data_IF_585765210364
#
_entry.id   IF_585765210364
#
_cell.length_a   1.000
_cell.length_b   1.000
_cell.length_c   1.000
_cell.angle_alpha   90.00
_cell.angle_beta   90.00
_cell.angle_gamma   90.00
#
_symmetry.space_group_name_H-M   'P 1'
#
loop_
_entity.id
_entity.type
_entity.pdbx_description
1 polymer ?
#
# COMPACT_ATOMS: atom_id res chain seq x y z
N UNK A 1 -24.15 -11.19 -19.72
CA UNK A 1 -23.24 -12.22 -18.99
C UNK A 1 -21.84 -10.94 -18.69
N UNK A 2 -21.73 -12.05 -17.05
CA UNK A 2 -20.94 -11.03 -16.34
C UNK A 2 -19.59 -11.72 -17.16
N UNK A 3 -18.73 -10.19 -17.88
CA UNK A 3 -17.23 -10.51 -18.35
C UNK A 3 -16.34 -11.32 -17.06
N UNK A 4 -16.23 -12.35 -16.87
CA UNK A 4 -15.13 -13.17 -16.35
C UNK A 4 -13.90 -12.71 -16.42
N UNK A 5 -13.18 -11.35 -15.65
CA UNK A 5 -11.69 -11.15 -15.98
C UNK A 5 -11.51 -12.17 -15.24
N UNK A 6 -10.32 -12.99 -16.05
CA UNK A 6 -9.27 -14.26 -15.39
C UNK A 6 -8.36 -12.91 -15.14
N UNK A 7 -7.95 -12.91 -13.59
CA UNK A 7 -7.31 -12.55 -13.06
C UNK A 7 -5.84 -13.52 -13.39
N UNK A 8 -5.34 -14.25 -14.20
CA UNK A 8 -4.22 -14.84 -14.52
C UNK A 8 -2.75 -13.80 -13.48
N UNK A 9 -2.27 -14.33 -12.98
CA UNK A 9 -1.29 -13.77 -11.79
C UNK A 9 -0.25 -13.02 -12.63
N UNK A 10 -0.66 -12.46 -13.55
CA UNK A 10 0.13 -11.68 -14.47
C UNK A 10 -0.24 -9.78 -14.22
N UNK A 11 -0.59 -9.49 -13.56
CA UNK A 11 -0.95 -7.73 -14.07
C UNK A 11 0.09 -6.90 -14.31
N UNK A 12 0.34 -6.94 -15.84
CA UNK A 12 1.73 -5.84 -16.30
C UNK A 12 1.44 -4.70 -15.78
N UNK A 13 -0.18 -4.31 -15.51
CA UNK A 13 -0.36 -2.63 -15.33
C UNK A 13 0.07 -2.32 -14.02
N UNK A 14 -0.31 -3.05 -13.23
CA UNK A 14 0.30 -3.48 -11.54
C UNK A 14 1.42 -2.92 -11.21
N UNK A 15 2.11 -3.93 -11.84
CA UNK A 15 3.98 -3.83 -11.94
C UNK A 15 4.17 -2.59 -12.59
N UNK A 16 3.94 -2.08 -13.55
CA UNK A 16 4.19 -0.79 -14.44
C UNK A 16 3.85 0.36 -13.20
N UNK A 17 2.76 0.14 -12.94
CA UNK A 17 2.17 1.01 -11.91
C UNK A 17 3.51 1.47 -10.58
N UNK A 18 4.01 -0.05 -10.32
CA UNK A 18 4.59 -0.32 -8.95
C UNK A 18 6.36 0.54 -9.91
N UNK A 19 6.28 0.38 -10.73
CA UNK A 19 7.82 0.77 -10.94
C UNK A 19 7.58 2.41 -11.15
N UNK A 20 6.91 2.88 -11.62
CA UNK A 20 6.65 4.72 -12.62
C UNK A 20 6.36 5.30 -11.02
N UNK A 21 5.22 4.83 -10.19
CA UNK A 21 4.89 5.89 -8.77
C UNK A 21 5.19 4.92 -7.50
N UNK A 22 5.57 3.78 -7.47
CA UNK A 22 5.90 3.15 -6.03
C UNK A 22 6.68 3.85 -5.46
N UNK A 23 6.73 3.24 -3.67
CA UNK A 23 7.10 4.53 -3.17
C UNK A 23 6.73 5.66 -3.16
N UNK A 24 5.34 6.50 -3.54
CA UNK A 24 5.19 7.56 -3.82
C UNK A 24 4.62 8.42 -1.92
N UNK A 25 4.26 7.70 -1.41
CA UNK A 25 4.26 7.68 0.22
C UNK A 25 4.93 7.95 0.78
N UNK A 26 6.64 7.53 0.41
CA UNK A 26 7.71 7.20 1.39
C UNK A 26 8.54 8.63 1.09
N UNK A 27 8.16 9.23 2.42
CA UNK A 27 8.91 10.51 2.48
C UNK A 27 10.05 10.93 2.94
N UNK A 28 10.50 9.74 3.65
CA UNK A 28 12.13 9.47 4.52
C UNK A 28 12.45 8.48 4.10
N UNK A 29 12.81 8.37 3.10
CA UNK A 29 13.88 7.26 3.06
C UNK A 29 15.15 7.45 2.01
N UNK A 30 15.88 6.82 1.39
CA UNK A 30 16.99 7.38 0.69
C UNK A 30 16.33 7.49 -1.17
N UNK A 31 16.63 8.11 -2.09
CA UNK A 31 16.24 7.63 -3.20
C UNK A 31 16.62 6.24 -3.90
N UNK A 32 17.95 5.73 -3.53
CA UNK A 32 18.25 3.93 -3.59
C UNK A 32 17.29 3.44 -3.02
N UNK A 33 17.14 3.50 -1.49
CA UNK A 33 15.87 2.68 -1.23
C UNK A 33 14.69 2.77 -1.54
N UNK A 34 14.29 3.64 -2.07
CA UNK A 34 13.37 3.98 -2.74
C UNK A 34 12.90 2.70 -3.94
N UNK A 35 14.21 3.03 -4.88
CA UNK A 35 14.31 2.29 -6.23
C UNK A 35 14.53 0.86 -5.76
N UNK A 36 14.95 0.20 -4.53
CA UNK A 36 14.79 -0.87 -4.25
C UNK A 36 13.64 -1.53 -3.57
N UNK A 37 12.66 -0.57 -3.14
CA UNK A 37 11.86 -1.00 -2.97
C UNK A 37 10.48 -0.90 -3.86
N UNK A 38 10.61 -0.36 -4.81
CA UNK A 38 9.80 -0.57 -6.41
C UNK A 38 9.90 -1.43 -6.47
N UNK A 39 11.21 -1.93 -6.96
CA UNK A 39 11.76 -3.16 -7.26
C UNK A 39 11.29 -4.62 -6.92
N UNK A 40 11.15 -4.01 -5.48
CA UNK A 40 10.57 -5.35 -4.41
C UNK A 40 9.11 -5.63 -4.85
N UNK A 41 8.52 -4.59 -5.17
CA UNK A 41 7.09 -4.42 -5.27
C UNK A 41 6.38 -4.99 -6.49
N UNK A 42 7.40 -4.71 -7.28
CA UNK A 42 6.92 -4.66 -8.97
C UNK A 42 7.16 -6.59 -9.30
N UNK A 43 8.22 -6.70 -8.78
CA UNK A 43 8.65 -8.29 -8.34
C UNK A 43 7.54 -9.19 -7.53
N UNK A 44 7.34 -8.41 -6.36
CA UNK A 44 5.96 -9.55 -5.64
C UNK A 44 5.22 -9.03 -6.11
N UNK A 45 4.31 -8.66 -7.19
CA UNK A 45 3.33 -8.36 -7.35
C UNK A 45 3.39 -9.28 -8.88
N UNK A 46 4.57 -9.75 -9.47
CA UNK A 46 4.51 -10.50 -10.92
C UNK A 46 4.61 -11.83 -10.12
N UNK A 47 5.15 -12.21 -8.84
CA UNK A 47 5.50 -13.07 -8.34
C UNK A 47 4.48 -13.89 -7.29
N UNK A 48 3.50 -12.85 -7.46
CA UNK A 48 2.31 -13.25 -6.56
C UNK A 48 2.49 -13.14 -4.60
N UNK A 49 3.44 -12.25 -4.68
CA UNK A 49 3.80 -12.74 -3.20
C UNK A 49 3.22 -11.49 -2.08
N UNK A 50 2.47 -12.31 -1.25
CA UNK A 50 1.88 -11.36 -0.51
C UNK A 50 1.99 -10.49 0.14
N UNK A 51 1.64 -9.43 0.79
CA UNK A 51 2.74 -7.71 1.24
C UNK A 51 2.97 -8.25 2.76
N UNK A 52 2.56 -9.13 3.28
CA UNK A 52 3.21 -9.93 4.70
C UNK A 52 4.50 -10.39 4.15
N UNK A 53 5.26 -11.06 3.14
CA UNK A 53 6.39 -11.53 3.20
C UNK A 53 7.35 -10.75 2.51
N UNK A 54 6.78 -9.97 1.67
CA UNK A 54 7.21 -8.56 1.19
C UNK A 54 7.89 -7.60 2.15
N UNK A 55 6.98 -7.35 3.51
CA UNK A 55 7.28 -6.48 4.25
C UNK A 55 8.80 -7.47 5.10
N UNK A 56 8.86 -8.64 5.10
CA UNK A 56 10.61 -8.94 5.50
C UNK A 56 11.40 -8.74 4.50
N UNK A 57 11.37 -8.76 3.48
CA UNK A 57 12.63 -7.90 2.12
C UNK A 57 12.63 -6.43 2.81
N UNK A 58 11.38 -6.26 2.50
CA UNK A 58 11.49 -4.29 3.11
C UNK A 58 12.47 -4.50 4.09
N UNK A 59 11.98 -4.91 5.40
CA UNK A 59 12.62 -4.35 6.61
C UNK A 59 14.24 -4.54 6.34
N UNK A 60 14.72 -5.37 5.64
CA UNK A 60 15.91 -5.42 5.60
C UNK A 60 17.18 -4.19 4.61
N UNK A 61 15.97 -3.93 3.75
CA UNK A 61 16.60 -3.03 3.03
C UNK A 61 16.29 -1.42 3.71
N UNK A 62 15.71 -1.07 4.68
CA UNK A 62 15.15 0.12 5.26
C UNK A 62 15.47 0.71 6.62
N UNK A 63 16.31 1.77 6.60
CA UNK A 63 16.56 2.40 8.53
C UNK A 63 15.61 2.76 8.78
N UNK A 64 15.71 3.14 9.90
CA UNK A 64 14.97 4.06 11.08
C UNK A 64 14.50 5.78 10.32
N UNK A 65 13.28 5.76 10.42
CA UNK A 65 13.30 7.30 10.42
C UNK A 65 13.77 7.92 11.58
N UNK A 66 14.03 8.91 11.34
CA UNK A 66 14.39 10.13 12.35
C UNK A 66 14.07 10.62 13.34
N UNK A 67 12.59 10.23 13.34
CA UNK A 67 11.56 10.18 14.17
C UNK A 67 11.42 8.70 14.91
N UNK A 68 11.70 7.68 14.88
CA UNK A 68 11.89 6.41 15.27
C UNK A 68 12.82 6.67 15.97
N UNK A 69 14.36 6.78 14.99
CA UNK A 69 16.09 6.61 16.36
C UNK A 69 15.62 7.37 17.44
N UNK A 70 15.31 8.60 17.18
CA UNK A 70 14.69 9.27 18.55
C UNK A 70 13.99 8.78 19.58
N UNK A 71 13.17 8.21 18.84
CA UNK A 71 12.62 7.06 20.09
C UNK A 71 13.59 6.11 20.26
N UNK A 72 13.96 5.58 19.65
CA UNK A 72 14.99 4.14 20.64
C UNK A 72 16.13 5.43 21.31
N UNK A 73 16.79 6.25 20.93
CA UNK A 73 17.46 6.81 22.03
C UNK A 73 17.17 7.62 23.13
N UNK A 74 15.68 7.66 23.23
CA UNK A 74 15.31 8.13 24.43
C UNK A 74 14.77 6.66 25.65
N UNK A 75 14.32 6.03 24.67
CA UNK A 75 14.24 4.09 24.88
C UNK A 75 15.35 4.20 26.24
N UNK A 76 16.53 3.82 25.60
CA UNK A 76 17.65 3.83 26.16
C UNK A 76 18.20 4.75 26.62
N UNK A 77 18.10 6.32 27.12
CA UNK A 77 18.49 6.79 28.57
C UNK A 77 17.48 7.03 29.08
N UNK A 78 16.04 6.39 28.92
CA UNK A 78 14.87 6.02 29.80
C UNK A 78 15.35 4.51 30.97
N UNK A 79 15.60 3.50 30.29
CA UNK A 79 16.18 2.60 30.80
C UNK A 79 17.32 2.56 32.17
N UNK A 80 18.62 3.55 31.33
CA UNK A 80 19.78 4.08 31.59
C UNK A 80 19.81 4.35 33.16
N UNK A 81 18.37 4.90 33.12
CA UNK A 81 18.54 6.35 34.39
C UNK A 81 17.59 5.52 35.21
N UNK A 82 16.47 4.35 35.08
CA UNK A 82 16.12 3.43 35.76
C UNK A 82 17.19 2.11 36.31
N UNK A 83 18.11 2.22 35.92
CA UNK A 83 19.09 1.50 36.58
C UNK A 83 19.25 0.15 36.36
N UNK A 84 18.66 -0.03 34.83
CA UNK A 84 18.32 -1.43 34.28
C UNK A 84 19.96 -1.77 33.86
N UNK A 85 20.38 -3.22 34.10
CA UNK A 85 21.67 -3.73 33.53
C UNK A 85 21.90 -3.33 32.34
N UNK A 86 23.10 -3.43 31.73
CA UNK A 86 23.58 -2.75 30.57
C UNK A 86 22.95 -3.58 29.55
N UNK A 87 23.63 -4.88 29.68
CA UNK A 87 22.95 -6.12 28.37
C UNK A 87 21.03 -6.57 28.88
N UNK A 88 20.16 -5.81 29.69
CA UNK A 88 18.80 -5.84 29.79
C UNK A 88 18.59 -4.68 28.62
N UNK A 89 19.56 -3.52 29.57
CA UNK A 89 19.25 -2.16 27.88
C UNK A 89 19.08 -3.18 26.83
N UNK A 90 20.31 -2.55 26.45
CA UNK A 90 20.55 -3.45 24.62
C UNK A 90 19.43 -4.14 24.38
N UNK A 91 18.87 -5.37 25.11
CA UNK A 91 18.27 -6.76 24.76
C UNK A 91 16.78 -5.43 24.36
N UNK A 92 16.31 -4.85 25.12
CA UNK A 92 15.23 -4.00 25.23
C UNK A 92 15.26 -2.98 23.72
N UNK A 93 16.32 -2.27 23.73
CA UNK A 93 16.70 -1.28 22.61
C UNK A 93 16.32 -1.96 21.60
N UNK A 94 17.35 -2.99 20.78
CA UNK A 94 16.60 -3.57 20.13
C UNK A 94 16.04 -4.32 19.48
N UNK A 95 14.97 -5.03 20.65
CA UNK A 95 13.65 -5.36 20.05
C UNK A 95 12.95 -4.09 20.19
N UNK A 96 12.90 -2.84 20.87
CA UNK A 96 12.12 -1.82 20.37
C UNK A 96 12.41 -1.26 19.18
N UNK A 97 13.51 -1.29 18.77
CA UNK A 97 14.01 -1.08 16.94
C UNK A 97 13.11 -1.98 16.00
N UNK A 98 13.64 -3.12 16.58
CA UNK A 98 13.09 -4.17 15.66
C UNK A 98 11.79 -3.97 15.53
N UNK A 99 10.62 -3.52 16.43
CA UNK A 99 9.50 -3.71 16.26
C UNK A 99 9.07 -2.32 15.62
N UNK A 100 9.82 -1.28 15.18
CA UNK A 100 9.79 0.13 14.56
C UNK A 100 9.90 0.01 12.94
N UNK A 101 11.21 -0.77 12.82
CA UNK A 101 11.22 -1.50 11.73
C UNK A 101 9.83 -2.12 10.70
N UNK A 102 9.56 -3.59 11.80
CA UNK A 102 8.65 -4.34 11.35
C UNK A 102 7.28 -3.46 11.07
N UNK A 103 7.11 -2.49 12.13
CA UNK A 103 5.95 -1.98 11.87
C UNK A 103 6.02 -0.83 10.40
N UNK A 104 6.87 -0.14 10.33
CA UNK A 104 7.24 0.59 8.92
C UNK A 104 7.40 -0.54 7.95
N UNK A 105 7.25 -1.50 7.98
CA UNK A 105 8.18 -2.20 6.95
C UNK A 105 6.79 -2.50 6.00
N UNK A 106 6.08 -3.36 7.18
CA UNK A 106 4.65 -3.55 7.14
C UNK A 106 3.63 -2.48 6.29
N UNK A 107 3.57 -1.41 6.48
CA UNK A 107 3.19 -0.27 6.37
C UNK A 107 3.57 -0.15 4.68
N UNK A 108 4.93 0.17 4.45
CA UNK A 108 5.09 0.36 3.13
C UNK A 108 4.82 -0.95 2.79
N UNK A 109 5.23 -1.90 2.93
CA UNK A 109 4.62 -3.21 1.42
C UNK A 109 3.02 -3.01 1.59
N UNK A 110 2.17 -2.85 2.37
CA UNK A 110 0.76 -3.03 2.39
C UNK A 110 0.01 -2.15 1.34
N UNK A 111 0.74 -0.44 1.77
CA UNK A 111 -0.02 0.37 1.33
C UNK A 111 1.11 0.78 -0.51
N UNK A 112 1.87 0.29 -0.69
CA UNK A 112 2.29 0.70 -1.94
C UNK A 112 2.08 -0.63 -2.67
N UNK A 113 2.02 -2.03 -2.04
CA UNK A 113 1.17 -3.08 -3.02
C UNK A 113 -0.08 -2.71 -3.17
N UNK A 114 -0.79 -2.54 -2.63
CA UNK A 114 -2.24 -2.11 -2.75
C UNK A 114 -2.47 -0.65 -3.58
N UNK A 115 -1.78 0.47 -3.40
CA UNK A 115 -1.53 1.35 -4.07
C UNK A 115 -1.06 0.91 -5.85
N UNK A 116 -0.09 0.20 -6.28
CA UNK A 116 0.10 -0.39 -7.32
C UNK A 116 -0.95 -1.23 -8.08
N UNK A 117 -1.69 -2.01 -7.70
CA UNK A 117 -2.64 -2.96 -8.06
C UNK A 117 -4.29 -2.09 -8.00
N UNK A 118 -4.35 -1.20 -7.87
CA UNK A 118 -5.19 -0.26 -7.78
C UNK A 118 -5.01 0.41 -8.75
N UNK A 119 -4.25 1.02 -8.97
CA UNK A 119 -3.65 2.18 -9.93
C UNK A 119 -3.84 1.24 -11.66
N UNK A 120 -3.09 -0.23 -11.20
CA UNK A 120 -2.73 -1.20 -12.31
C UNK A 120 -4.63 -1.40 -12.58
N UNK A 121 -5.34 -1.64 -11.96
CA UNK A 121 -6.91 -1.87 -12.36
C UNK A 121 -7.98 -0.41 -13.07
N UNK A 122 -7.45 0.85 -12.61
CA UNK A 122 -7.77 1.34 -13.21
C UNK A 122 -7.52 1.71 -14.82
N UNK A 123 -5.73 1.25 -14.74
CA UNK A 123 -5.65 1.67 -16.41
C UNK A 123 -5.15 0.35 -16.90
N UNK A 124 -6.08 -1.21 -16.65
CA UNK A 124 -6.73 -1.99 -17.23
C UNK A 124 -8.23 -1.39 -17.76
N UNK A 125 -8.84 -1.38 -16.66
CA UNK A 125 -10.19 -0.19 -17.20
C UNK A 125 -10.38 0.29 -18.05
N UNK A 126 -9.34 1.78 -18.04
CA UNK A 126 -9.15 2.18 -19.69
C UNK A 126 -8.40 1.54 -21.04
N UNK A 127 -7.75 0.65 -20.91
CA UNK A 127 -7.17 -0.30 -22.08
C UNK A 127 -8.51 -0.68 -22.51
N UNK A 128 -9.22 -1.59 -21.78
CA UNK A 128 -11.09 -2.09 -22.03
C UNK A 128 -11.92 -1.41 -23.17
N UNK A 129 -11.32 0.19 -22.22
CA UNK A 129 -12.85 1.11 -22.70
C UNK A 129 -12.04 1.16 -24.45
N UNK A 130 -10.69 1.60 -24.73
CA UNK A 130 -10.05 1.83 -25.83
C UNK A 130 -9.97 0.70 -26.86
N UNK A 131 -10.37 -0.65 -26.22
CA UNK A 131 -10.29 -1.93 -27.07
C UNK A 131 -12.07 -2.23 -27.22
N UNK A 132 -12.88 -1.40 -26.88
CA UNK A 132 -14.28 -1.61 -26.94
C UNK A 132 -14.67 -2.38 -26.11
N UNK A 133 -13.99 -3.04 -25.15
CA UNK A 133 -14.56 -3.80 -24.51
C UNK A 133 -15.48 -3.24 -22.99
N UNK A 134 -15.25 -2.19 -22.61
CA UNK A 134 -16.34 -1.91 -21.94
C UNK A 134 -16.58 -0.50 -22.17
N UNK A 135 -18.48 -0.05 -22.50
CA UNK A 135 -19.09 1.38 -22.63
C UNK A 135 -19.80 1.88 -20.83
N UNK A 136 -19.28 3.24 -21.59
CA UNK A 136 -19.88 4.10 -20.27
C UNK A 136 -19.40 3.86 -18.97
N UNK A 137 -18.29 3.70 -18.84
CA UNK A 137 -17.19 2.46 -17.59
C UNK A 137 -17.32 3.29 -16.64
N UNK A 138 -17.81 3.18 -15.48
CA UNK A 138 -17.59 3.54 -13.92
C UNK A 138 -16.77 2.76 -13.49
N UNK A 139 -16.38 3.37 -12.18
CA UNK A 139 -15.33 2.78 -10.94
C UNK A 139 -16.23 2.98 -9.56
N UNK A 140 -16.35 2.03 -8.81
CA UNK A 140 -17.06 2.34 -7.75
C UNK A 140 -16.08 1.92 -6.58
N UNK A 141 -16.01 2.45 -5.34
CA UNK A 141 -14.88 2.41 -4.02
C UNK A 141 -15.72 1.17 -2.74
N UNK A 142 -14.64 0.08 -3.30
CA UNK A 142 -15.45 -1.08 -2.56
C UNK A 142 -13.98 -0.94 -0.92
N UNK A 143 -15.01 -0.54 0.00
CA UNK A 143 -14.41 -1.04 1.07
C UNK A 143 -14.12 -2.45 1.55
N UNK A 144 -13.59 -2.98 2.60
CA UNK A 144 -13.86 -4.75 3.57
C UNK A 144 -14.88 -3.85 4.69
N UNK A 145 -15.81 -4.76 4.68
CA UNK A 145 -16.56 -4.15 5.84
C UNK A 145 -16.23 -5.13 6.99
N UNK A 146 -15.50 -5.05 7.62
CA UNK A 146 -15.23 -5.42 8.81
C UNK A 146 -14.60 -4.71 10.00
N UNK A 147 -14.17 -5.12 11.22
CA UNK A 147 -14.28 -4.39 12.14
C UNK A 147 -13.12 -3.97 12.43
N UNK A 148 -11.97 -3.21 10.97
CA UNK A 148 -10.94 -2.48 11.10
C UNK A 148 -11.42 -1.98 9.64
N UNK A 149 -12.53 -1.46 9.36
CA UNK A 149 -12.52 -0.20 9.11
C UNK A 149 -13.07 0.87 9.24
N UNK A 150 -12.24 1.66 8.67
CA UNK A 150 -12.14 3.18 9.51
C UNK A 150 -13.07 4.00 9.29
N UNK A 151 -13.43 5.04 10.28
CA UNK A 151 -14.01 6.49 9.72
C UNK A 151 -13.85 7.06 8.65
N UNK A 152 -12.58 6.97 8.03
CA UNK A 152 -12.03 7.85 7.00
C UNK A 152 -12.79 6.98 5.55
N UNK A 153 -12.71 5.71 5.33
CA UNK A 153 -13.20 4.88 4.15
C UNK A 153 -14.60 4.59 4.51
N UNK A 154 -15.18 3.84 5.47
CA UNK A 154 -16.66 4.22 5.80
C UNK A 154 -17.52 5.03 4.75
N UNK A 155 -17.57 6.49 4.56
CA UNK A 155 -18.07 6.73 4.03
C UNK A 155 -17.73 6.82 2.45
N UNK A 156 -16.88 6.18 2.14
CA UNK A 156 -16.64 5.46 0.75
C UNK A 156 -17.36 4.75 -0.03
N UNK A 157 -18.15 4.24 1.01
CA UNK A 157 -18.92 2.59 1.07
C UNK A 157 -19.68 2.89 0.01
N UNK A 158 -19.75 2.22 -1.66
CA UNK A 158 -20.24 1.97 -2.47
C UNK A 158 -20.51 3.57 -3.34
N UNK A 159 -19.50 4.23 -3.24
CA UNK A 159 -19.40 5.65 -3.66
C UNK A 159 -18.67 5.33 -5.07
N UNK A 160 -19.31 5.71 -6.14
CA UNK A 160 -19.61 5.50 -7.84
C UNK A 160 -19.66 6.83 -8.45
N UNK A 161 -18.79 6.78 -9.53
CA UNK A 161 -18.04 7.83 -10.03
C UNK A 161 -17.53 6.97 -11.65
N UNK A 162 -17.65 8.20 -12.98
CA UNK A 162 -17.21 8.00 -14.06
C UNK A 162 -15.71 7.53 -14.02
N UNK A 163 -14.79 6.51 -14.71
CA UNK A 163 -13.87 5.96 -14.51
C UNK A 163 -12.75 7.48 -14.58
N UNK A 164 -12.52 8.19 -15.02
CA UNK A 164 -11.85 9.26 -15.22
C UNK A 164 -12.10 10.08 -13.88
N UNK A 165 -12.99 10.42 -13.38
CA UNK A 165 -13.38 11.48 -12.65
C UNK A 165 -13.01 10.98 -11.36
N UNK A 166 -12.63 11.98 -10.25
CA UNK A 166 -12.27 11.64 -8.95
C UNK A 166 -13.27 11.60 -7.97
N UNK A 167 -12.89 10.53 -7.35
CA UNK A 167 -13.82 10.31 -5.43
C UNK A 167 -14.38 11.72 -4.81
N UNK A 168 -15.13 11.74 -3.97
CA UNK A 168 -15.35 12.55 -3.45
C UNK A 168 -14.72 13.57 -2.58
N UNK A 169 -13.48 12.30 -2.23
CA UNK A 169 -12.17 12.70 -1.82
C UNK A 169 -11.20 13.08 -2.16
N UNK A 170 -11.29 13.50 -3.51
CA UNK A 170 -10.45 14.05 -4.40
C UNK A 170 -9.11 12.83 -5.05
N UNK A 171 -9.45 11.61 -4.93
CA UNK A 171 -8.69 10.43 -5.26
C UNK A 171 -9.14 9.96 -6.29
N UNK A 172 -8.26 9.42 -7.37
CA UNK A 172 -8.61 8.67 -8.66
C UNK A 172 -8.93 7.30 -8.04
N UNK A 173 -8.40 6.47 -6.75
CA UNK A 173 -8.19 5.32 -6.37
C UNK A 173 -7.82 5.45 -5.02
N UNK A 174 -8.05 4.31 -4.53
CA UNK A 174 -7.06 3.70 -2.77
C UNK A 174 -6.43 3.35 -3.19
N UNK A 175 -5.18 3.75 -2.45
CA UNK A 175 -5.31 4.11 -1.02
C UNK A 175 -5.46 5.06 -0.90
N UNK A 176 -6.38 5.46 0.32
CA UNK A 176 -6.82 6.63 1.25
C UNK A 176 -5.67 7.02 2.22
N UNK A 177 -5.41 6.12 2.73
CA UNK A 177 -4.53 6.38 3.77
C UNK A 177 -3.56 5.34 4.12
N UNK A 178 -2.25 5.26 4.80
CA UNK A 178 -1.47 4.32 5.17
C UNK A 178 -2.06 2.96 5.76
N UNK A 179 -1.55 1.69 4.88
CA UNK A 179 -2.40 0.58 5.30
C UNK A 179 -4.25 0.02 4.83
N UNK A 180 -4.62 0.75 4.08
CA UNK A 180 -5.78 1.50 3.33
C UNK A 180 -6.38 -0.26 3.07
N UNK A 181 -7.41 -0.95 2.57
CA UNK A 181 -7.65 -1.92 2.22
C UNK A 181 -8.80 -2.05 1.54
N UNK A 182 -9.22 -0.77 0.88
CA UNK A 182 -9.81 -0.61 -0.02
C UNK A 182 -9.60 -0.95 -1.84
N UNK A 183 -10.47 -1.01 -2.58
CA UNK A 183 -10.15 -1.37 -4.04
C UNK A 183 -10.98 -0.82 -4.74
N UNK A 184 -10.94 -0.14 -6.24
CA UNK A 184 -11.85 0.37 -7.26
C UNK A 184 -12.50 -1.39 -7.70
N UNK A 185 -13.54 -0.75 -8.40
CA UNK A 185 -14.12 -1.79 -8.93
C UNK A 185 -14.64 -1.29 -9.93
N UNK A 186 -13.90 -2.03 -11.12
CA UNK A 186 -14.73 -1.24 -12.07
C UNK A 186 -15.84 -1.90 -12.84
N UNK A 187 -17.04 -1.37 -13.69
CA UNK A 187 -18.12 -1.56 -14.38
C UNK A 187 -18.69 -0.23 -15.07
N UNK A 188 -19.51 -1.42 -15.89
CA UNK A 188 -20.11 -0.56 -16.88
C UNK A 188 -21.84 -0.03 -16.24
N UNK A 189 -22.37 1.38 -16.24
CA UNK A 189 -23.35 1.92 -15.93
C UNK A 189 -24.47 1.12 -16.56
N UNK A 190 -25.48 0.58 -16.11
CA UNK A 190 -26.41 0.63 -16.31
C UNK A 190 -27.17 1.08 -17.23
N UNK A 191 -27.50 0.48 -18.48
CA UNK A 191 -27.99 0.69 -19.68
C UNK A 191 -29.65 1.66 -19.17
N UNK A 192 -29.48 2.78 -19.55
CA UNK A 192 -30.94 4.51 -19.23
C UNK A 192 -32.00 3.05 -19.31
#
# INVERSE_FOLDING_TARGET
MPVGFSFSGKNPEARQAALQQGAMAIRQVSDETRLAIRALIAQGITDGIPPSRLARLIKQTIGLTARQARGVANLDTQLRLAGIRPGRVTKQVDAYRNRQLRRRARTIARTETMGALNRGKLEAGRQAVKDGLLDNPEKRWVITPDERLCPLCAPMANETVPLEDSFSNGLDAPPRHPRCRCTPSITEAPLA
#
